data_IF_900323107656
#
_entry.id   IF_900323107656
#
_cell.length_a   1.000
_cell.length_b   1.000
_cell.length_c   1.000
_cell.angle_alpha   90.00
_cell.angle_beta   90.00
_cell.angle_gamma   90.00
#
_symmetry.space_group_name_H-M   'P 1'
#
loop_
_entity.id
_entity.type
_entity.pdbx_description
1 polymer ?
#
# COMPACT_ATOMS: atom_id res chain seq x y z
N UNK A 1 2.36 14.77 12.04
CA UNK A 1 2.12 13.51 12.73
C UNK A 1 2.21 12.28 11.80
N UNK A 2 1.42 12.17 10.72
CA UNK A 2 1.48 11.04 9.80
C UNK A 2 2.80 11.09 9.01
N UNK A 3 3.21 9.95 8.46
CA UNK A 3 4.44 9.90 7.69
C UNK A 3 4.36 8.85 6.57
N UNK A 4 5.38 8.82 5.71
CA UNK A 4 5.47 7.85 4.63
C UNK A 4 5.79 6.48 5.24
N UNK A 5 6.51 6.47 6.37
CA UNK A 5 6.90 5.25 7.07
C UNK A 5 5.69 4.55 7.66
N UNK A 6 4.72 5.32 8.18
CA UNK A 6 3.51 4.75 8.78
C UNK A 6 2.74 3.98 7.70
N UNK A 7 2.72 4.54 6.48
CA UNK A 7 2.06 3.93 5.34
C UNK A 7 2.71 2.58 5.07
N UNK A 8 4.04 2.57 4.95
CA UNK A 8 4.78 1.33 4.74
C UNK A 8 4.42 0.33 5.84
N UNK A 9 4.25 0.83 7.08
CA UNK A 9 3.87 0.00 8.21
C UNK A 9 2.49 -0.63 7.98
N UNK A 10 1.57 0.13 7.38
CA UNK A 10 0.23 -0.37 7.11
C UNK A 10 0.31 -1.61 6.20
N UNK A 11 1.20 -1.57 5.21
CA UNK A 11 1.34 -2.69 4.29
C UNK A 11 1.89 -3.87 5.09
N UNK A 12 2.97 -3.64 5.84
CA UNK A 12 3.61 -4.66 6.66
C UNK A 12 2.87 -4.70 8.01
N UNK A 13 1.58 -5.02 7.91
CA UNK A 13 0.68 -5.11 9.05
C UNK A 13 -0.54 -5.91 8.59
N UNK A 14 -1.12 -5.54 7.45
CA UNK A 14 -2.25 -6.27 6.89
C UNK A 14 -1.77 -7.67 6.47
N UNK A 15 -2.62 -8.70 6.53
CA UNK A 15 -2.28 -10.09 6.21
C UNK A 15 -2.08 -10.34 4.72
N UNK A 16 -1.13 -9.66 4.09
CA UNK A 16 -0.83 -9.86 2.68
C UNK A 16 0.02 -11.11 2.46
N UNK A 17 0.39 -11.38 1.20
CA UNK A 17 1.20 -12.53 0.82
C UNK A 17 2.65 -12.05 0.60
N UNK A 18 3.34 -12.80 -0.27
CA UNK A 18 4.73 -12.47 -0.60
C UNK A 18 4.78 -11.54 -1.82
N UNK A 19 4.17 -12.05 -2.89
CA UNK A 19 4.12 -11.40 -4.19
C UNK A 19 3.42 -10.04 -4.18
N UNK A 20 2.17 -9.99 -3.75
CA UNK A 20 1.41 -8.75 -3.72
C UNK A 20 2.04 -7.72 -2.80
N UNK A 21 2.64 -8.18 -1.70
CA UNK A 21 3.29 -7.31 -0.73
C UNK A 21 4.47 -6.65 -1.44
N UNK A 22 5.34 -7.48 -2.02
CA UNK A 22 6.52 -6.98 -2.71
C UNK A 22 6.11 -6.02 -3.85
N UNK A 23 5.27 -6.53 -4.76
CA UNK A 23 4.79 -5.78 -5.90
C UNK A 23 4.23 -4.41 -5.48
N UNK A 24 3.32 -4.41 -4.52
CA UNK A 24 2.74 -3.17 -4.06
C UNK A 24 3.81 -2.26 -3.45
N UNK A 25 4.59 -2.76 -2.50
CA UNK A 25 5.62 -2.00 -1.85
C UNK A 25 6.54 -1.31 -2.88
N UNK A 26 6.96 -2.02 -3.93
CA UNK A 26 7.81 -1.40 -4.94
C UNK A 26 7.04 -0.24 -5.59
N UNK A 27 5.78 -0.51 -5.95
CA UNK A 27 4.93 0.49 -6.57
C UNK A 27 4.77 1.73 -5.68
N UNK A 28 4.63 1.49 -4.38
CA UNK A 28 4.48 2.54 -3.38
C UNK A 28 5.79 3.33 -3.30
N UNK A 29 6.92 2.63 -3.30
CA UNK A 29 8.23 3.28 -3.26
C UNK A 29 8.36 4.24 -4.46
N UNK A 30 7.73 3.87 -5.57
CA UNK A 30 7.71 4.69 -6.78
C UNK A 30 6.94 6.03 -6.62
N UNK A 31 6.59 6.45 -5.40
CA UNK A 31 5.88 7.70 -5.11
C UNK A 31 6.66 8.95 -5.57
N UNK A 32 6.05 10.13 -5.38
CA UNK A 32 6.66 11.42 -5.75
C UNK A 32 5.82 12.60 -5.25
N UNK A 33 4.53 12.68 -5.62
CA UNK A 33 3.66 13.78 -5.22
C UNK A 33 2.78 13.42 -4.03
N UNK A 34 1.46 13.33 -4.25
CA UNK A 34 0.49 13.04 -3.20
C UNK A 34 -0.79 12.44 -3.77
N UNK A 35 -1.44 13.13 -4.72
CA UNK A 35 -2.67 12.65 -5.33
C UNK A 35 -2.42 11.29 -6.01
N UNK A 36 -1.21 11.09 -6.53
CA UNK A 36 -0.82 9.87 -7.18
C UNK A 36 -0.70 8.77 -6.13
N UNK A 37 0.16 8.99 -5.14
CA UNK A 37 0.47 8.06 -4.07
C UNK A 37 -0.84 7.67 -3.37
N UNK A 38 -1.77 8.63 -3.20
CA UNK A 38 -3.06 8.47 -2.60
C UNK A 38 -3.86 7.45 -3.42
N UNK A 39 -3.94 7.66 -4.72
CA UNK A 39 -4.63 6.71 -5.60
C UNK A 39 -4.04 5.30 -5.41
N UNK A 40 -2.72 5.22 -5.26
CA UNK A 40 -2.04 3.94 -5.04
C UNK A 40 -2.44 3.41 -3.64
N UNK A 41 -2.64 4.29 -2.66
CA UNK A 41 -3.08 3.92 -1.33
C UNK A 41 -4.51 3.35 -1.44
N UNK A 42 -5.34 3.94 -2.29
CA UNK A 42 -6.69 3.46 -2.51
C UNK A 42 -6.61 2.01 -2.97
N UNK A 43 -5.60 1.67 -3.80
CA UNK A 43 -5.42 0.31 -4.25
C UNK A 43 -5.21 -0.61 -3.06
N UNK A 44 -4.37 -0.23 -2.07
CA UNK A 44 -4.17 -1.05 -0.85
C UNK A 44 -5.52 -1.44 -0.26
N UNK A 45 -6.40 -0.45 -0.08
CA UNK A 45 -7.72 -0.69 0.50
C UNK A 45 -8.46 -1.80 -0.27
N UNK A 46 -8.54 -1.65 -1.60
CA UNK A 46 -9.20 -2.63 -2.45
C UNK A 46 -8.53 -4.00 -2.35
N UNK A 47 -7.20 -4.01 -2.37
CA UNK A 47 -6.41 -5.24 -2.33
C UNK A 47 -6.83 -6.09 -1.12
N UNK A 48 -6.98 -5.50 0.06
CA UNK A 48 -7.38 -6.26 1.22
C UNK A 48 -8.78 -6.79 1.06
N UNK A 49 -9.70 -5.92 0.64
CA UNK A 49 -11.09 -6.32 0.45
C UNK A 49 -11.22 -7.40 -0.63
N UNK A 50 -10.14 -7.65 -1.39
CA UNK A 50 -10.13 -8.65 -2.44
C UNK A 50 -9.56 -9.93 -1.85
N UNK A 51 -8.38 -9.81 -1.22
CA UNK A 51 -7.72 -10.94 -0.58
C UNK A 51 -8.65 -11.56 0.47
N UNK A 52 -9.36 -10.70 1.20
CA UNK A 52 -10.28 -11.13 2.25
C UNK A 52 -11.65 -11.54 1.68
N UNK A 53 -12.06 -10.95 0.56
CA UNK A 53 -13.35 -11.23 -0.08
C UNK A 53 -14.49 -10.77 0.83
#
# INVERSE_FOLDING_TARGET
KPTMHSLRLVIESSPLSRAEKAAYVKSLSKCKTDQEVKAVMELVEEDIESLTN
#
